data_IF_647205839504
#
_entry.id   IF_647205839504
#
_cell.length_a   1.000
_cell.length_b   1.000
_cell.length_c   1.000
_cell.angle_alpha   90.00
_cell.angle_beta   90.00
_cell.angle_gamma   90.00
#
_symmetry.space_group_name_H-M   'P 1'
#
loop_
_entity.id
_entity.type
_entity.pdbx_description
1 polymer ?
#
# COMPACT_ATOMS: atom_id res chain seq x y z
N UNK A 1 4.88 -2.39 3.20
CA UNK A 1 5.26 -3.59 2.64
C UNK A 1 6.77 -3.84 3.43
N UNK A 2 6.04 -4.81 4.82
CA UNK A 2 7.48 -5.37 5.85
C UNK A 2 8.43 -6.19 5.41
N UNK A 3 9.33 -5.44 4.97
CA UNK A 3 10.08 -6.05 3.78
C UNK A 3 12.17 -6.00 4.47
N UNK A 4 12.42 -4.79 5.29
CA UNK A 4 13.41 -4.46 5.45
C UNK A 4 14.17 -4.53 6.71
N UNK A 5 14.82 -4.95 7.27
CA UNK A 5 15.32 -4.77 8.67
C UNK A 5 15.96 -3.67 9.44
N UNK A 6 15.83 -3.57 10.52
CA UNK A 6 16.10 -2.32 11.37
C UNK A 6 17.31 -1.01 10.63
N UNK A 7 18.56 -2.04 10.54
CA UNK A 7 19.62 -1.91 10.32
C UNK A 7 19.83 -0.92 9.00
N UNK A 8 18.38 -1.10 8.01
CA UNK A 8 18.29 -0.73 6.37
C UNK A 8 17.31 0.82 6.64
N UNK A 9 16.14 -0.07 7.73
CA UNK A 9 15.39 1.22 7.38
C UNK A 9 15.81 2.74 8.55
N UNK A 10 16.03 2.44 9.22
CA UNK A 10 16.80 3.61 10.00
C UNK A 10 17.53 4.54 9.55
N UNK A 11 18.70 4.44 8.50
CA UNK A 11 19.02 5.53 8.28
C UNK A 11 18.07 6.57 7.06
N UNK A 12 17.47 5.30 6.74
CA UNK A 12 16.52 5.89 5.43
C UNK A 12 15.46 6.98 6.06
N UNK A 13 15.05 6.47 7.17
CA UNK A 13 14.01 7.21 7.98
C UNK A 13 14.68 8.48 8.44
N UNK A 14 15.79 8.36 8.56
CA UNK A 14 16.63 9.74 9.20
C UNK A 14 17.08 10.48 7.93
N UNK A 15 16.79 10.11 6.93
CA UNK A 15 16.90 11.30 6.01
C UNK A 15 15.44 11.78 5.40
N UNK A 16 14.37 10.52 4.76
CA UNK A 16 12.68 11.40 5.09
C UNK A 16 12.61 12.65 6.30
N UNK A 17 12.83 12.04 7.51
CA UNK A 17 12.84 13.21 8.57
C UNK A 17 13.17 14.63 7.96
N UNK A 18 14.27 14.73 7.31
CA UNK A 18 14.48 16.64 6.90
C UNK A 18 13.47 16.65 5.66
N UNK A 19 12.59 15.71 5.63
CA UNK A 19 11.66 16.42 4.18
C UNK A 19 10.28 16.61 4.73
N UNK A 20 10.14 17.82 4.08
CA UNK A 20 8.77 18.87 4.50
C UNK A 20 7.42 17.92 3.55
N UNK A 21 7.43 17.27 3.38
CA UNK A 21 6.19 16.54 2.53
C UNK A 21 6.16 15.23 3.60
N UNK A 22 6.91 14.47 3.92
CA UNK A 22 6.39 13.40 4.79
C UNK A 22 6.13 13.34 6.18
N UNK A 23 4.82 12.88 5.86
CA UNK A 23 3.87 12.75 7.45
C UNK A 23 4.00 12.41 8.28
N UNK A 24 4.21 10.60 7.56
CA UNK A 24 4.10 9.04 8.48
C UNK A 24 4.86 8.22 7.33
N UNK A 25 5.52 7.13 8.37
CA UNK A 25 5.41 5.88 7.16
C UNK A 25 4.94 4.67 7.98
N UNK A 26 3.96 4.21 6.64
CA UNK A 26 3.85 2.81 6.53
C UNK A 26 4.51 1.52 6.41
N UNK A 27 4.32 0.77 7.66
CA UNK A 27 4.72 -0.65 7.22
C UNK A 27 6.35 -0.92 7.06
N UNK A 28 7.62 -0.26 7.26
CA UNK A 28 9.02 0.60 7.09
C UNK A 28 9.62 -1.00 7.15
N UNK A 29 9.11 -1.55 8.42
CA UNK A 29 9.65 -3.01 9.08
C UNK A 29 9.18 -4.47 8.34
N UNK A 30 10.18 -5.28 9.01
CA UNK A 30 9.43 -6.66 8.67
C UNK A 30 8.73 -6.78 9.79
N UNK A 31 7.29 -7.50 9.56
CA UNK A 31 6.06 -7.18 10.48
C UNK A 31 6.39 -7.73 11.60
N UNK A 32 7.07 -8.94 11.42
CA UNK A 32 7.24 -10.67 12.69
C UNK A 32 8.86 -9.72 14.02
N UNK A 33 9.07 -8.57 13.36
CA UNK A 33 10.62 -8.16 13.90
C UNK A 33 9.52 -7.32 15.34
N UNK A 34 8.96 -7.32 16.21
CA UNK A 34 8.31 -6.86 17.37
C UNK A 34 9.50 -6.37 18.43
N UNK A 35 10.55 -6.78 18.06
CA UNK A 35 11.53 -5.72 18.98
C UNK A 35 12.20 -4.61 18.09
N UNK A 36 12.34 -4.84 16.88
CA UNK A 36 12.58 -3.89 15.68
C UNK A 36 11.80 -2.59 15.77
N UNK A 37 10.03 -3.22 15.82
CA UNK A 37 8.79 -2.11 15.61
C UNK A 37 9.18 -1.00 16.89
N UNK A 38 9.78 -1.47 18.03
CA UNK A 38 9.66 -0.27 19.17
C UNK A 38 10.59 0.02 19.20
N UNK A 39 12.07 -0.47 18.87
CA UNK A 39 13.26 0.52 18.83
C UNK A 39 13.38 1.05 17.68
N UNK A 40 12.60 0.89 16.44
CA UNK A 40 12.23 2.38 15.16
C UNK A 40 12.02 3.40 15.84
N UNK A 41 10.62 3.14 16.54
CA UNK A 41 9.50 4.15 17.32
C UNK A 41 10.29 4.98 17.70
N UNK A 42 11.06 4.14 18.84
CA UNK A 42 12.04 5.19 19.74
C UNK A 42 12.58 6.11 19.20
N UNK A 43 13.18 5.81 17.63
CA UNK A 43 14.67 6.23 17.40
C UNK A 43 14.11 7.05 16.57
N UNK A 44 12.84 7.42 16.10
CA UNK A 44 12.55 8.45 14.76
C UNK A 44 11.39 8.95 15.45
N UNK A 45 11.35 10.03 14.59
CA UNK A 45 10.16 11.34 15.09
C UNK A 45 8.97 11.49 13.81
N UNK A 46 8.91 10.70 13.10
CA UNK A 46 8.26 10.16 12.06
C UNK A 46 7.37 9.30 12.62
N UNK A 47 5.72 9.66 12.63
CA UNK A 47 4.34 8.52 13.10
C UNK A 47 4.74 7.44 12.38
N UNK A 48 4.78 6.03 12.85
CA UNK A 48 4.55 4.84 12.72
C UNK A 48 3.38 4.89 12.19
N UNK A 49 3.29 3.79 11.33
CA UNK A 49 2.03 3.15 11.29
C UNK A 49 2.16 1.67 11.21
N UNK A 50 1.15 0.64 11.15
CA UNK A 50 1.34 -0.65 11.37
C UNK A 50 0.14 -1.44 10.98
N UNK A 51 0.29 -2.06 9.35
CA UNK A 51 -0.85 -2.19 8.76
C UNK A 51 -0.68 -4.16 8.74
N UNK A 52 -1.86 -4.75 9.53
CA UNK A 52 -2.33 -6.07 9.08
C UNK A 52 -1.39 -6.41 10.57
N UNK A 53 -1.74 -6.14 11.87
CA UNK A 53 -1.22 -6.42 12.64
C UNK A 53 -1.39 -7.77 13.27
N UNK A 54 0.05 -8.75 13.56
CA UNK A 54 0.18 -10.25 13.12
C UNK A 54 -0.65 -10.68 14.60
N UNK A 55 -0.98 -10.08 15.57
CA UNK A 55 -1.29 -11.04 16.76
C UNK A 55 -2.70 -10.16 17.08
N UNK A 56 -3.45 -9.58 15.96
CA UNK A 56 -4.96 -9.23 16.55
C UNK A 56 -5.08 -7.91 17.02
N UNK A 57 -3.54 -6.92 17.09
CA UNK A 57 -4.03 -5.77 16.56
C UNK A 57 -3.77 -5.03 18.44
N UNK A 58 -4.01 -6.03 19.09
CA UNK A 58 -4.05 -5.43 20.94
C UNK A 58 -2.67 -5.45 21.58
N UNK A 59 -2.22 -6.71 20.75
CA UNK A 59 -0.69 -6.92 21.80
C UNK A 59 0.23 -6.14 21.30
N UNK A 60 0.08 -5.32 19.73
CA UNK A 60 0.80 -4.67 19.02
C UNK A 60 0.96 -3.16 19.89
N UNK A 61 -0.40 -2.69 20.32
CA UNK A 61 -0.76 -1.92 21.06
C UNK A 61 -0.42 -1.79 22.33
N UNK A 62 -0.33 -2.69 22.85
CA UNK A 62 0.06 -2.86 24.33
C UNK A 62 1.93 -3.01 24.40
N UNK A 63 2.55 -3.62 23.30
CA UNK A 63 4.06 -2.91 23.78
C UNK A 63 4.27 -2.11 22.58
N UNK A 64 3.41 -1.12 22.09
CA UNK A 64 3.73 0.15 21.72
C UNK A 64 4.87 0.26 20.39
N UNK A 65 3.90 -0.53 19.61
CA UNK A 65 5.28 -1.04 18.00
C UNK A 65 4.74 0.04 17.02
N UNK A 66 3.45 0.68 17.04
CA UNK A 66 3.45 1.55 16.08
C UNK A 66 2.72 2.81 16.56
N UNK A 67 2.43 4.16 16.28
CA UNK A 67 1.85 5.24 16.67
C UNK A 67 -0.02 5.33 16.10
N UNK A 68 -0.01 4.29 14.90
CA UNK A 68 -1.15 4.20 15.13
C UNK A 68 -1.33 2.82 13.55
N UNK A 69 -2.91 2.64 13.52
CA UNK A 69 -2.75 1.16 13.24
C UNK A 69 -3.93 1.07 12.25
N UNK A 70 -3.74 0.71 10.85
CA UNK A 70 -4.28 0.63 9.83
C UNK A 70 -5.55 -0.63 10.11
N UNK A 71 -6.62 -0.12 9.71
CA UNK A 71 -8.19 -0.85 9.78
C UNK A 71 -9.03 -1.14 8.42
N UNK A 72 -9.98 -1.94 8.30
CA UNK A 72 -11.22 -2.17 7.07
C UNK A 72 -10.68 -3.50 6.46
N UNK A 73 -9.47 -3.03 5.84
CA UNK A 73 -9.41 -4.34 4.37
C UNK A 73 -9.07 -5.57 4.83
N UNK A 74 -8.33 -6.27 5.64
CA UNK A 74 -7.89 -7.24 6.06
C UNK A 74 -7.81 -8.28 7.23
N UNK A 75 -8.01 -6.95 8.08
CA UNK A 75 -8.22 -7.55 9.55
C UNK A 75 -9.88 -7.99 10.45
N UNK A 76 -9.96 -9.34 9.79
CA UNK A 76 -11.50 -9.98 10.67
C UNK A 76 -12.66 -9.00 10.32
N UNK A 77 -12.39 -8.25 8.74
CA UNK A 77 -13.48 -7.61 8.32
C UNK A 77 -14.40 -6.37 9.38
N UNK A 78 -15.63 -5.74 8.89
CA UNK A 78 -15.90 -4.44 9.29
C UNK A 78 -16.22 -4.55 11.14
N UNK A 79 -16.47 -5.68 11.51
CA UNK A 79 -16.93 -6.11 12.86
C UNK A 79 -15.12 -5.43 13.15
N UNK A 80 -14.51 -6.52 12.82
CA UNK A 80 -13.12 -6.24 13.61
C UNK A 80 -12.48 -4.68 13.46
N UNK A 81 -12.60 -4.15 12.22
CA UNK A 81 -12.45 -2.71 12.19
C UNK A 81 -13.13 -1.92 13.26
N UNK A 82 -14.12 -2.72 13.53
CA UNK A 82 -15.05 -1.45 14.56
C UNK A 82 -14.34 -1.74 15.89
N UNK A 83 -14.19 -3.07 16.44
CA UNK A 83 -13.81 -3.20 17.43
C UNK A 83 -12.36 -2.14 17.68
N UNK A 84 -11.34 -2.53 17.19
CA UNK A 84 -10.20 -1.91 17.02
C UNK A 84 -10.61 -0.50 16.87
N UNK A 85 -11.19 -0.01 16.23
CA UNK A 85 -11.50 1.41 15.82
C UNK A 85 -11.78 1.98 17.01
N UNK A 86 -12.66 1.38 17.85
CA UNK A 86 -13.14 2.15 19.59
C UNK A 86 -12.02 1.87 20.40
N UNK A 87 -11.23 0.62 20.33
CA UNK A 87 -10.24 0.33 21.49
C UNK A 87 -9.05 0.65 20.91
N UNK A 88 -8.42 1.32 19.71
CA UNK A 88 -7.33 2.40 19.67
C UNK A 88 -8.06 4.04 19.82
N UNK A 89 -9.36 3.78 20.10
CA UNK A 89 -9.52 5.47 19.96
C UNK A 89 -9.55 5.80 21.88
N UNK A 90 -10.03 4.77 22.33
CA UNK A 90 -9.90 4.27 24.22
C UNK A 90 -8.29 4.40 24.28
N UNK A 91 -7.18 4.05 23.70
CA UNK A 91 -6.57 4.08 24.05
C UNK A 91 -5.49 5.27 23.52
N UNK A 92 -6.16 6.02 23.14
CA UNK A 92 -5.82 7.39 22.29
C UNK A 92 -4.85 7.33 20.98
N UNK A 93 -4.88 6.26 20.48
CA UNK A 93 -4.22 5.72 19.22
C UNK A 93 -5.12 6.02 17.77
N UNK A 94 -4.64 6.92 17.24
CA UNK A 94 -5.41 7.10 15.60
C UNK A 94 -5.69 5.48 15.10
N UNK A 95 -6.82 5.35 14.28
CA UNK A 95 -6.80 4.49 13.08
C UNK A 95 -6.22 4.90 12.00
N UNK A 96 -6.19 4.49 10.78
CA UNK A 96 -6.42 4.65 9.49
C UNK A 96 -7.02 4.22 9.04
N UNK A 97 -8.46 4.56 8.40
CA UNK A 97 -8.85 3.34 7.55
C UNK A 97 -8.76 3.56 6.29
N UNK A 98 -8.19 1.79 5.91
CA UNK A 98 -7.63 1.92 4.35
C UNK A 98 -9.16 0.48 3.97
N UNK A 99 -9.78 1.41 3.03
CA UNK A 99 -10.84 0.68 2.37
C UNK A 99 -10.71 0.78 0.29
N UNK A 100 -10.11 -0.25 -0.42
CA UNK A 100 -9.81 0.46 -1.36
C UNK A 100 -10.58 -0.05 -2.41
N UNK A 101 -11.40 0.78 -3.29
CA UNK A 101 -12.50 0.73 -4.28
C UNK A 101 -13.11 1.76 -4.79
N UNK A 102 -14.11 1.41 -5.61
CA UNK A 102 -15.06 2.99 -6.10
C UNK A 102 -15.79 3.72 -5.26
N UNK A 103 -16.39 4.35 -5.37
CA UNK A 103 -17.45 5.41 -4.57
C UNK A 103 -18.12 4.58 -3.34
N UNK A 104 -18.87 3.23 -3.81
CA UNK A 104 -19.11 2.81 -2.31
C UNK A 104 -18.44 2.42 -1.31
N UNK A 105 -17.39 1.98 -1.90
CA UNK A 105 -16.28 1.81 -0.83
C UNK A 105 -15.71 3.51 0.02
N UNK A 106 -15.76 4.26 -0.74
CA UNK A 106 -15.48 5.49 -0.33
C UNK A 106 -16.43 5.95 0.95
N UNK A 107 -17.89 5.73 0.50
CA UNK A 107 -18.89 6.30 0.97
C UNK A 107 -18.68 5.01 2.50
N UNK A 108 -18.91 4.04 2.20
CA UNK A 108 -18.25 2.94 3.42
C UNK A 108 -17.50 3.35 4.91
N UNK A 109 -15.81 4.33 4.08
CA UNK A 109 -14.99 4.62 4.71
C UNK A 109 -15.44 5.52 5.68
N UNK A 110 -16.38 6.83 5.19
CA UNK A 110 -17.08 7.67 5.53
C UNK A 110 -17.68 7.47 6.58
N UNK A 111 -18.33 6.74 6.12
CA UNK A 111 -19.64 6.47 7.33
C UNK A 111 -18.60 5.92 8.42
N UNK A 112 -17.72 5.24 8.51
CA UNK A 112 -16.74 4.31 9.35
C UNK A 112 -16.19 5.04 10.24
N UNK A 113 -15.48 6.47 9.55
CA UNK A 113 -14.53 7.72 9.86
C UNK A 113 -15.71 8.31 10.76
N UNK A 114 -16.81 8.46 10.37
CA UNK A 114 -17.77 8.86 11.14
C UNK A 114 -18.13 9.19 12.37
N UNK A 115 -18.13 7.88 12.65
CA UNK A 115 -18.29 6.96 14.15
C UNK A 115 -17.10 6.58 14.86
N UNK A 116 -16.16 6.16 14.03
CA UNK A 116 -14.90 6.56 15.34
C UNK A 116 -14.20 7.52 15.61
N UNK A 117 -13.74 7.79 17.03
CA UNK A 117 -13.49 8.83 17.84
C UNK A 117 -12.13 9.36 17.17
N UNK A 118 -11.57 8.49 16.93
CA UNK A 118 -9.88 8.91 16.35
C UNK A 118 -9.80 7.99 14.95
N UNK A 119 -10.22 8.79 13.83
CA UNK A 119 -9.29 8.72 13.02
C UNK A 119 -8.79 9.13 11.99
N UNK A 120 -7.64 9.16 11.33
CA UNK A 120 -6.32 10.38 10.83
C UNK A 120 -6.84 10.69 9.72
N UNK A 121 -6.74 9.82 8.96
CA UNK A 121 -7.45 9.92 7.25
C UNK A 121 -7.92 8.24 6.69
N UNK A 122 -8.63 8.51 5.38
CA UNK A 122 -8.95 7.36 5.01
C UNK A 122 -8.38 7.10 3.41
N UNK A 123 -7.82 5.88 2.81
CA UNK A 123 -7.06 5.69 1.63
C UNK A 123 -8.27 4.71 1.40
N UNK A 124 -8.44 5.29 0.34
CA UNK A 124 -9.91 4.49 -0.85
C UNK A 124 -9.85 4.33 -1.92
N UNK A 125 -8.70 4.95 -2.69
CA UNK A 125 -8.04 5.21 -3.99
C UNK A 125 -9.11 4.70 -5.07
N UNK A 126 -10.50 5.59 -4.60
CA UNK A 126 -11.40 6.15 -6.08
C UNK A 126 -11.38 6.15 -7.06
N UNK A 127 -10.07 7.07 -7.01
CA UNK A 127 -9.63 7.88 -8.24
C UNK A 127 -8.85 6.94 -9.09
N UNK A 128 -7.94 5.88 -8.86
CA UNK A 128 -8.07 5.18 -9.53
C UNK A 128 -8.48 4.11 -10.28
N UNK A 129 -9.89 4.50 -10.55
CA UNK A 129 -10.92 3.67 -11.06
C UNK A 129 -11.35 4.49 -11.92
N UNK A 130 -11.43 3.68 -13.25
CA UNK A 130 -12.12 4.88 -14.33
C UNK A 130 -13.40 4.62 -14.28
N UNK A 131 -14.00 2.95 -13.99
CA UNK A 131 -15.44 2.41 -13.94
C UNK A 131 -15.23 2.86 -12.44
N UNK A 132 -16.91 2.73 -12.42
CA UNK A 132 -17.76 3.86 -11.26
C UNK A 132 -19.24 3.05 -10.90
N UNK A 133 -19.34 2.23 -9.61
CA UNK A 133 -20.68 1.53 -9.80
C UNK A 133 -21.69 2.69 -9.06
N UNK A 134 -21.37 3.66 -8.89
CA UNK A 134 -22.26 5.24 -8.32
C UNK A 134 -22.79 5.97 -8.87
N UNK A 135 -24.00 5.69 -8.59
CA UNK A 135 -24.21 7.05 -9.91
C UNK A 135 -23.49 8.85 -9.86
N UNK A 136 -23.34 8.84 -8.74
CA UNK A 136 -22.76 10.41 -8.59
C UNK A 136 -21.27 10.01 -7.82
N UNK A 137 -20.50 10.67 -8.41
CA UNK A 137 -18.91 10.39 -7.18
C UNK A 137 -19.01 11.15 -6.00
N UNK A 138 -18.07 10.88 -4.94
CA UNK A 138 -18.16 11.37 -4.15
C UNK A 138 -17.22 12.63 -3.64
N UNK A 139 -17.09 13.70 -4.17
CA UNK A 139 -15.91 15.00 -4.31
C UNK A 139 -15.38 15.03 -3.48
N UNK A 140 -13.71 15.18 -3.22
CA UNK A 140 -12.75 15.77 -2.40
C UNK A 140 -12.63 17.61 -2.68
N UNK A 141 -12.88 17.90 -1.46
CA UNK A 141 -13.16 19.43 -1.20
C UNK A 141 -11.86 19.70 -0.09
N UNK A 142 -11.02 20.23 -0.30
CA UNK A 142 -9.75 20.65 0.17
C UNK A 142 -9.31 19.41 1.10
N UNK A 143 -9.01 18.39 0.47
CA UNK A 143 -8.67 17.30 1.27
C UNK A 143 -10.10 16.72 2.29
N UNK A 144 -10.88 17.04 2.15
CA UNK A 144 -12.02 16.23 2.99
C UNK A 144 -13.11 15.74 1.94
N UNK A 145 -13.74 15.35 2.30
CA UNK A 145 -14.95 14.53 1.79
C UNK A 145 -16.14 13.89 2.59
N UNK A 146 -17.55 15.01 2.10
CA UNK A 146 -18.44 15.05 2.49
C UNK A 146 -19.29 13.21 3.40
N UNK A 147 -19.50 13.43 4.33
CA UNK A 147 -20.60 11.46 4.26
C UNK A 147 -21.90 11.43 3.76
N UNK A 148 -22.28 10.57 3.24
CA UNK A 148 -23.69 10.77 2.86
C UNK A 148 -24.46 10.94 3.81
N UNK A 149 -25.46 11.68 3.12
CA UNK A 149 -26.97 11.37 4.71
C UNK A 149 -27.96 10.74 4.03
N UNK A 150 -27.80 10.08 3.11
CA UNK A 150 -28.87 8.97 2.29
C UNK A 150 -28.98 7.68 3.55
N UNK A 151 -30.33 7.20 3.39
CA UNK A 151 -30.74 5.84 3.83
C UNK A 151 -29.07 4.53 3.75
N UNK A 152 -28.95 4.07 4.11
CA UNK A 152 -27.45 3.09 3.52
C UNK A 152 -26.64 3.57 3.57
N UNK A 153 -26.04 3.32 2.72
CA UNK A 153 -24.40 4.09 1.97
C UNK A 153 -24.73 5.46 1.53
N UNK A 154 -25.95 5.92 1.32
CA UNK A 154 -26.19 7.41 0.84
C UNK A 154 -25.78 7.69 -0.36
N UNK A 155 -25.70 6.46 -1.04
CA UNK A 155 -25.14 6.64 -2.39
C UNK A 155 -25.89 5.19 -3.76
N UNK A 156 -26.75 5.95 -4.47
CA UNK A 156 -27.57 4.90 -5.72
C UNK A 156 -26.23 4.40 -6.43
N UNK A 157 -26.79 3.17 -7.12
CA UNK A 157 -25.87 2.24 -7.97
C UNK A 157 -26.61 2.15 -8.72
N UNK A 158 -25.83 2.14 -9.88
CA UNK A 158 -25.79 1.90 -11.17
C UNK A 158 -25.84 0.78 -11.62
N UNK A 159 -27.34 -0.34 -11.19
CA UNK A 159 -27.48 -1.39 -11.98
C UNK A 159 -27.05 -1.90 -13.12
N UNK A 160 -27.56 -0.95 -14.09
CA UNK A 160 -27.02 -1.54 -15.86
C UNK A 160 -25.58 -1.56 -15.61
N UNK A 161 -24.84 -0.73 -14.80
CA UNK A 161 -23.12 -0.60 -15.16
C UNK A 161 -22.48 -2.24 -13.88
N UNK A 162 -23.13 -2.61 -12.96
CA UNK A 162 -23.43 -3.61 -12.25
C UNK A 162 -23.05 -5.03 -13.23
N UNK A 163 -24.43 -5.03 -13.88
CA UNK A 163 -24.32 -5.87 -14.74
C UNK A 163 -23.44 -6.30 -15.87
N UNK A 164 -23.02 -5.00 -16.36
CA UNK A 164 -21.89 -4.62 -17.84
C UNK A 164 -20.46 -5.44 -17.28
N UNK A 165 -20.31 -4.60 -15.69
CA UNK A 165 -18.93 -5.46 -14.80
C UNK A 165 -19.30 -6.38 -14.65
N UNK A 166 -20.17 -7.04 -13.74
CA UNK A 166 -20.64 -8.73 -13.71
C UNK A 166 -19.82 -9.62 -14.91
N UNK A 167 -20.37 -9.07 -16.14
CA UNK A 167 -20.64 -10.00 -17.45
C UNK A 167 -19.07 -9.69 -18.33
N UNK A 168 -18.53 -8.58 -17.84
CA UNK A 168 -16.81 -8.29 -18.25
C UNK A 168 -16.14 -9.35 -18.81
N UNK A 169 -15.25 -9.47 -19.85
CA UNK A 169 -14.56 -10.64 -20.16
C UNK A 169 -12.99 -10.28 -18.90
N UNK A 170 -12.40 -11.55 -18.35
CA UNK A 170 -11.18 -10.88 -17.49
C UNK A 170 -9.99 -10.28 -17.99
N UNK A 171 -9.73 -9.55 -17.43
CA UNK A 171 -8.55 -8.21 -17.84
C UNK A 171 -7.49 -9.27 -18.10
N UNK A 172 -7.06 -8.89 -19.23
CA UNK A 172 -5.25 -9.84 -19.61
C UNK A 172 -4.42 -8.78 -18.56
N UNK A 173 -3.87 -9.92 -18.00
CA UNK A 173 -2.42 -9.33 -17.40
C UNK A 173 -1.49 -8.55 -18.27
N UNK A 174 -1.37 -7.38 -18.29
CA UNK A 174 -0.13 -6.71 -19.26
C UNK A 174 1.06 -7.31 -19.02
N UNK A 175 1.44 -8.05 -20.15
CA UNK A 175 2.91 -8.47 -20.37
C UNK A 175 4.09 -7.28 -19.55
N UNK A 176 5.14 -6.93 -18.65
CA UNK A 176 5.53 -6.21 -18.52
C UNK A 176 7.05 -6.14 -17.74
N UNK A 177 8.09 -6.28 -18.36
CA UNK A 177 9.35 -6.22 -18.12
C UNK A 177 10.35 -5.26 -17.24
N UNK A 178 10.60 -5.28 -16.02
CA UNK A 178 11.19 -5.18 -15.28
C UNK A 178 12.75 -4.96 -15.86
N UNK A 179 13.15 -3.61 -16.11
CA UNK A 179 14.60 -3.09 -16.10
C UNK A 179 15.34 -2.24 -15.34
N UNK A 180 16.23 -2.94 -14.71
CA UNK A 180 17.24 -2.44 -13.67
C UNK A 180 18.60 -2.10 -13.71
N UNK A 181 18.63 -0.92 -13.64
CA UNK A 181 19.94 -0.40 -14.28
C UNK A 181 20.96 -0.58 -12.73
N UNK A 182 22.29 -1.14 -13.13
CA UNK A 182 22.76 -1.09 -11.78
C UNK A 182 23.91 0.09 -11.91
N UNK A 183 24.61 0.18 -10.96
CA UNK A 183 25.56 1.19 -10.30
C UNK A 183 26.85 1.31 -11.61
N UNK A 184 27.11 0.16 -11.59
CA UNK A 184 28.14 -0.40 -12.55
C UNK A 184 27.86 -0.17 -13.88
N UNK A 185 26.69 -0.01 -14.65
CA UNK A 185 26.02 0.13 -15.93
C UNK A 185 25.34 -0.99 -16.06
N UNK A 186 25.54 -2.41 -15.73
CA UNK A 186 25.10 -3.68 -16.39
C UNK A 186 23.27 -3.26 -15.85
N UNK A 187 22.74 -4.31 -16.85
CA UNK A 187 21.14 -4.03 -16.58
C UNK A 187 20.79 -5.76 -16.56
N UNK A 188 19.62 -5.25 -15.38
CA UNK A 188 18.85 -6.86 -14.99
C UNK A 188 17.81 -6.51 -15.57
N UNK A 189 16.86 -7.75 -16.92
CA UNK A 189 15.62 -7.98 -16.61
C UNK A 189 14.94 -8.72 -16.15
N UNK A 190 13.90 -8.54 -15.67
CA UNK A 190 12.28 -9.49 -15.17
C UNK A 190 11.57 -9.33 -15.57
N UNK A 191 10.67 -10.37 -15.05
CA UNK A 191 8.90 -10.33 -15.79
C UNK A 191 8.59 -9.65 -14.16
N UNK A 192 8.22 -8.48 -14.87
CA UNK A 192 7.58 -7.64 -13.27
C UNK A 192 8.67 -7.24 -12.61
N UNK A 193 8.45 -7.12 -11.48
CA UNK A 193 9.22 -6.87 -10.43
C UNK A 193 10.43 -8.06 -9.78
N UNK A 194 11.62 -7.40 -10.12
CA UNK A 194 12.89 -8.25 -9.36
C UNK A 194 12.86 -8.57 -8.02
N UNK A 195 13.65 -9.80 -7.58
CA UNK A 195 14.08 -9.67 -6.53
C UNK A 195 15.07 -9.26 -5.95
N UNK A 196 15.52 -8.21 -6.26
CA UNK A 196 17.31 -7.72 -5.74
C UNK A 196 17.99 -8.26 -4.80
N UNK A 197 17.54 -8.33 -3.85
CA UNK A 197 17.78 -8.91 -2.56
C UNK A 197 18.42 -10.37 -2.82
N UNK A 198 17.77 -10.99 -3.17
CA UNK A 198 18.34 -12.51 -3.54
C UNK A 198 19.24 -12.19 -4.62
N UNK A 199 19.41 -11.23 -5.62
CA UNK A 199 20.19 -10.91 -6.57
C UNK A 199 21.56 -10.85 -6.25
N UNK A 200 21.54 -10.04 -5.55
CA UNK A 200 22.62 -9.12 -4.79
C UNK A 200 23.69 -9.49 -3.26
N UNK A 201 22.19 -10.27 -3.20
CA UNK A 201 22.53 -10.53 -1.53
C UNK A 201 22.97 -9.87 -0.25
N UNK A 202 22.08 -8.42 -0.99
CA UNK A 202 22.04 -7.42 -0.13
C UNK A 202 20.70 -6.44 -0.31
N UNK A 203 20.31 -6.34 1.29
CA UNK A 203 18.70 -5.79 0.98
C UNK A 203 18.10 -4.28 -0.28
N UNK A 204 17.87 -4.70 -0.71
CA UNK A 204 17.40 -3.73 -1.53
C UNK A 204 17.84 -1.95 -1.15
N UNK A 205 17.04 -1.40 -0.01
CA UNK A 205 17.69 -0.75 0.54
C UNK A 205 18.67 -0.11 0.85
N UNK A 206 19.74 -0.73 1.02
CA UNK A 206 20.99 -0.21 0.86
C UNK A 206 22.07 0.14 -0.27
N UNK A 207 21.14 -0.39 -1.43
CA UNK A 207 21.89 -0.31 -2.92
C UNK A 207 21.78 0.97 -3.37
N UNK A 208 22.79 1.81 -3.62
CA UNK A 208 22.77 2.78 -4.13
C UNK A 208 22.61 3.32 -5.32
N UNK A 209 21.84 4.22 -6.00
CA UNK A 209 22.08 4.40 -7.70
C UNK A 209 22.10 3.56 -8.92
N UNK A 210 21.03 2.56 -8.16
CA UNK A 210 19.70 1.70 -8.60
C UNK A 210 18.89 2.48 -10.19
N UNK A 211 18.33 2.31 -11.06
CA UNK A 211 17.11 2.66 -11.43
C UNK A 211 16.61 1.55 -11.95
N UNK A 212 15.11 1.50 -11.55
CA UNK A 212 14.23 0.55 -12.13
C UNK A 212 12.93 1.10 -12.87
N UNK A 213 12.50 0.30 -13.50
CA UNK A 213 11.68 1.07 -15.12
C UNK A 213 10.93 -0.40 -15.04
N UNK A 214 9.34 0.04 -15.30
CA UNK A 214 8.50 -1.01 -16.10
C UNK A 214 8.32 -0.51 -17.12
N UNK A 215 9.01 -1.55 -18.21
CA UNK A 215 8.84 -1.53 -19.62
C UNK A 215 7.31 -2.51 -19.91
N UNK A 216 6.19 -2.12 -20.56
CA UNK A 216 5.11 -2.77 -21.15
C UNK A 216 5.55 -3.05 -22.48
N UNK A 217 4.73 -3.82 -22.85
CA UNK A 217 4.84 -4.74 -24.16
C UNK A 217 4.92 -4.27 -25.48
N UNK A 218 5.60 -3.58 -26.47
CA UNK A 218 5.29 -2.54 -27.29
C UNK A 218 5.08 -3.01 -28.72
N UNK A 219 4.92 -4.69 -28.27
CA UNK A 219 4.81 -5.57 -29.69
C UNK A 219 6.42 -5.07 -30.40
N UNK A 220 7.40 -5.16 -29.96
CA UNK A 220 8.78 -5.26 -30.62
C UNK A 220 9.43 -6.82 -30.16
N UNK A 221 10.31 -7.04 -31.41
CA UNK A 221 10.75 -8.25 -31.61
C UNK A 221 11.69 -8.17 -29.83
N UNK A 222 12.04 -7.14 -29.74
CA UNK A 222 13.08 -7.23 -28.46
C UNK A 222 12.40 -7.19 -27.34
N UNK A 223 11.30 -6.74 -27.58
CA UNK A 223 10.99 -7.32 -25.84
C UNK A 223 9.99 -8.48 -25.90
N UNK A 224 10.05 -8.93 -27.04
CA UNK A 224 9.36 -10.57 -27.04
C UNK A 224 10.69 -11.30 -26.59
N UNK A 225 11.27 -10.92 -27.05
CA UNK A 225 12.97 -11.85 -27.06
C UNK A 225 13.42 -11.74 -25.10
N UNK A 226 13.43 -10.77 -24.87
CA UNK A 226 13.89 -10.40 -23.22
C UNK A 226 12.65 -11.28 -22.99
N UNK A 227 11.73 -10.67 -22.71
CA UNK A 227 10.47 -11.57 -21.59
C UNK A 227 10.46 -12.67 -21.84
N UNK A 228 10.57 -13.05 -22.71
CA UNK A 228 10.14 -14.65 -23.22
C UNK A 228 11.39 -15.50 -22.37
N UNK A 229 12.62 -14.46 -22.91
CA UNK A 229 14.30 -15.47 -22.02
C UNK A 229 13.63 -15.09 -20.54
N UNK A 230 13.61 -14.24 -19.72
CA UNK A 230 13.30 -14.15 -18.80
C UNK A 230 12.32 -14.37 -18.25
N UNK A 231 10.97 -14.43 -18.60
CA UNK A 231 10.21 -16.10 -18.43
C UNK A 231 10.54 -17.47 -18.14
N UNK A 232 11.74 -17.70 -18.82
CA UNK A 232 12.27 -19.17 -18.93
C UNK A 232 13.68 -18.96 -18.02
N UNK A 233 14.59 -18.36 -18.10
CA UNK A 233 15.87 -18.35 -17.15
C UNK A 233 15.54 -17.84 -15.54
N UNK A 234 14.75 -17.35 -15.38
CA UNK A 234 14.23 -15.79 -14.39
C UNK A 234 15.63 -14.51 -14.73
N UNK A 235 15.30 -13.73 -13.83
CA UNK A 235 16.49 -12.84 -13.79
C UNK A 235 17.57 -12.76 -14.68
N UNK A 236 17.57 -12.07 -15.83
CA UNK A 236 19.06 -11.73 -16.55
C UNK A 236 19.75 -10.87 -16.29
N UNK A 237 21.05 -10.58 -16.15
CA UNK A 237 21.77 -9.77 -15.91
C UNK A 237 22.98 -9.49 -17.55
N UNK A 238 22.78 -8.62 -17.61
CA UNK A 238 23.51 -7.68 -19.15
C UNK A 238 24.62 -7.12 -18.33
N UNK A 239 26.28 -6.98 -19.11
CA UNK A 239 26.87 -6.34 -18.56
C UNK A 239 26.97 -5.59 -20.17
N UNK A 240 27.21 -4.00 -19.07
CA UNK A 240 27.58 -2.72 -19.54
C UNK A 240 28.70 -2.44 -20.47
#
# INVERSE_FOLDING_TARGET
NHNRSLGVVLPILKRLEKSWVVGCVEDPLVLSDIDGWRRLREKTDLPLYMHVPPLGGMQELLHGLADGYIIGEYCGGFGDALHRGFAYSKANIPSVIQLTGGTLVTAFALHLGAVLPRVAHTITLDDNYVEDLAATRIPVIEGCSPVPEGPGLGVDVREEELERLVNRPPREKPRVLGVTTLPGGGTLYSVGFPNLESLMGYQEGTIRGHRFELRQDDGSEEFARLYERAQREGSILEAG
#
